data_IF_119707080113
#
_entry.id   IF_119707080113
#
_cell.length_a   1.000
_cell.length_b   1.000
_cell.length_c   1.000
_cell.angle_alpha   90.00
_cell.angle_beta   90.00
_cell.angle_gamma   90.00
#
_symmetry.space_group_name_H-M   'P 1'
#
loop_
_entity.id
_entity.type
_entity.pdbx_description
1 polymer ?
#
# COMPACT_ATOMS: atom_id res chain seq x y z
N UNK A 1 1.99 3.16 -1.12
CA UNK A 1 2.45 2.30 0.06
C UNK A 1 3.03 3.39 1.32
N UNK A 2 2.63 3.19 2.42
CA UNK A 2 3.80 4.34 3.38
C UNK A 2 5.01 3.94 3.55
N UNK A 3 6.13 4.67 3.60
CA UNK A 3 7.57 5.08 3.81
C UNK A 3 7.32 4.57 5.67
N UNK A 4 8.24 3.84 5.92
CA UNK A 4 8.40 3.58 7.64
C UNK A 4 9.06 3.88 7.93
N UNK A 5 9.16 5.10 9.03
CA UNK A 5 10.11 5.53 9.84
C UNK A 5 9.91 5.16 11.04
N UNK A 6 11.46 4.61 11.48
CA UNK A 6 11.45 4.62 13.20
C UNK A 6 10.88 5.61 13.93
N UNK A 7 10.29 5.39 14.95
CA UNK A 7 9.90 6.16 16.13
C UNK A 7 10.72 7.14 16.79
N UNK A 8 12.35 6.46 16.84
CA UNK A 8 13.46 6.99 17.52
C UNK A 8 14.53 7.14 16.10
N UNK A 9 14.03 7.39 15.00
CA UNK A 9 15.11 8.11 14.15
C UNK A 9 16.02 8.95 14.21
N UNK A 10 15.25 10.31 14.82
CA UNK A 10 15.80 11.23 15.76
C UNK A 10 16.58 11.41 16.50
N UNK A 11 16.80 9.98 17.38
CA UNK A 11 17.70 9.64 18.17
C UNK A 11 19.02 8.27 17.76
N UNK A 12 18.80 8.03 16.70
CA UNK A 12 19.78 6.66 16.23
C UNK A 12 20.98 7.33 16.40
N UNK A 13 21.92 6.02 16.86
CA UNK A 13 23.48 6.44 16.61
C UNK A 13 24.01 7.26 15.03
N UNK A 14 23.44 6.71 14.52
CA UNK A 14 23.54 6.99 12.84
C UNK A 14 23.21 8.58 12.66
N UNK A 15 22.01 9.12 13.32
CA UNK A 15 21.61 10.14 12.92
C UNK A 15 22.52 11.46 13.93
N UNK A 16 22.81 10.78 14.82
CA UNK A 16 23.53 11.38 16.18
C UNK A 16 25.25 11.87 15.64
N UNK A 17 25.64 10.54 14.75
CA UNK A 17 26.99 11.04 14.38
C UNK A 17 27.24 12.25 13.47
N UNK A 18 26.03 12.47 12.47
CA UNK A 18 26.30 13.70 11.69
C UNK A 18 26.24 14.79 12.55
N UNK A 19 27.06 15.67 12.58
CA UNK A 19 27.29 17.20 12.92
C UNK A 19 25.99 18.05 13.11
N UNK A 20 26.26 18.58 13.87
CA UNK A 20 24.69 19.24 14.71
C UNK A 20 24.07 19.94 13.38
N UNK A 21 25.26 21.25 12.64
CA UNK A 21 24.78 22.27 11.28
C UNK A 21 24.27 21.33 10.34
N UNK A 22 24.47 19.99 10.30
CA UNK A 22 23.82 19.31 9.07
C UNK A 22 23.08 18.18 9.04
N UNK A 23 22.76 17.77 10.74
CA UNK A 23 22.04 16.66 10.92
C UNK A 23 20.57 17.10 10.72
N UNK A 24 19.85 17.94 10.75
CA UNK A 24 18.47 18.11 10.39
C UNK A 24 18.31 18.21 8.92
N UNK A 25 19.04 19.04 7.99
CA UNK A 25 19.10 18.84 6.58
C UNK A 25 18.99 17.39 5.95
N UNK A 26 19.83 16.49 6.86
CA UNK A 26 20.56 15.39 6.08
C UNK A 26 19.31 14.33 6.33
N UNK A 27 18.28 14.76 7.95
CA UNK A 27 17.46 14.11 8.52
C UNK A 27 16.30 13.82 7.39
N UNK A 28 15.78 15.68 7.27
CA UNK A 28 15.06 16.05 5.62
C UNK A 28 15.06 15.46 4.86
N UNK A 29 16.23 15.43 4.41
CA UNK A 29 16.30 15.09 2.74
C UNK A 29 16.26 12.89 3.18
N UNK A 30 16.88 12.16 3.79
CA UNK A 30 16.43 11.19 4.44
C UNK A 30 15.27 10.77 4.21
N UNK A 31 14.04 11.27 4.86
CA UNK A 31 13.04 11.52 4.96
C UNK A 31 12.14 11.38 3.01
N UNK A 32 12.47 12.83 2.90
CA UNK A 32 11.36 13.12 1.88
C UNK A 32 11.89 12.01 0.61
N UNK A 33 13.30 11.85 0.58
CA UNK A 33 13.89 10.63 -0.65
C UNK A 33 12.89 9.25 -0.04
N UNK A 34 12.89 9.06 0.81
CA UNK A 34 12.44 7.68 1.63
C UNK A 34 11.10 7.38 1.38
N UNK A 35 9.97 8.63 1.35
CA UNK A 35 8.49 8.55 0.87
C UNK A 35 8.42 8.70 -0.52
N UNK A 36 9.70 9.52 -1.59
CA UNK A 36 9.89 9.19 -2.76
C UNK A 36 10.27 7.66 -3.28
N UNK A 37 10.55 7.05 -2.84
CA UNK A 37 11.00 6.05 -2.85
C UNK A 37 10.25 4.99 -3.01
N UNK A 38 9.26 4.78 -1.78
CA UNK A 38 8.46 4.46 -1.56
C UNK A 38 6.99 4.37 -2.53
N UNK A 39 7.10 5.49 -2.94
CA UNK A 39 5.97 6.08 -3.95
C UNK A 39 6.24 5.52 -5.46
N UNK A 40 7.32 5.55 -5.40
CA UNK A 40 8.28 5.26 -7.21
C UNK A 40 8.38 4.01 -6.92
N UNK A 41 8.52 3.07 -5.67
CA UNK A 41 8.75 1.79 -5.64
C UNK A 41 10.69 1.15 -6.58
N UNK A 42 11.20 2.65 -6.33
CA UNK A 42 12.79 2.33 -6.22
C UNK A 42 13.87 1.57 -5.93
N UNK A 43 12.89 0.73 -4.81
CA UNK A 43 13.80 0.04 -3.71
C UNK A 43 14.91 0.45 -2.96
N UNK A 44 14.91 2.04 -2.91
CA UNK A 44 15.77 2.77 -1.73
C UNK A 44 16.59 3.79 -2.75
N UNK A 45 16.49 3.46 -4.39
CA UNK A 45 17.44 3.92 -5.07
C UNK A 45 17.13 5.53 -5.22
N UNK A 46 18.01 6.42 -5.08
CA UNK A 46 17.41 7.66 -5.09
C UNK A 46 18.30 8.45 -6.26
N UNK A 47 17.83 9.05 -7.64
CA UNK A 47 18.52 9.04 -8.69
C UNK A 47 19.40 10.53 -8.10
N UNK A 48 20.47 10.91 -8.70
CA UNK A 48 21.32 12.29 -8.56
C UNK A 48 20.22 13.41 -8.64
N UNK A 49 19.90 13.44 -10.11
CA UNK A 49 18.22 15.13 -10.23
C UNK A 49 17.97 15.31 -9.35
N UNK A 50 16.95 13.94 -8.46
CA UNK A 50 16.44 14.13 -7.06
C UNK A 50 16.63 15.01 -6.43
N UNK A 51 18.11 14.85 -6.01
CA UNK A 51 18.68 16.36 -5.06
C UNK A 51 18.73 17.60 -5.76
N UNK A 52 19.17 17.75 -7.60
CA UNK A 52 18.85 18.86 -7.56
C UNK A 52 17.79 19.33 -7.44
N UNK A 53 16.54 18.46 -8.06
CA UNK A 53 15.10 18.72 -7.54
C UNK A 53 14.46 19.67 -6.43
N UNK A 54 15.22 19.12 -5.01
CA UNK A 54 14.85 19.33 -3.52
C UNK A 54 15.41 20.18 -3.27
N UNK A 55 16.73 20.21 -3.35
CA UNK A 55 17.77 21.38 -3.36
C UNK A 55 17.91 20.91 -1.86
N UNK A 56 18.66 20.02 -1.16
CA UNK A 56 18.35 20.14 0.37
C UNK A 56 20.15 20.95 0.42
N UNK A 57 21.01 20.96 1.23
CA UNK A 57 22.16 21.49 2.03
C UNK A 57 22.83 20.45 1.14
N UNK A 58 24.15 21.10 0.70
CA UNK A 58 25.32 20.53 -0.33
C UNK A 58 25.94 19.08 0.29
N UNK A 59 26.09 19.41 1.53
CA UNK A 59 26.60 18.20 2.70
C UNK A 59 25.49 16.68 2.94
N UNK A 60 24.16 17.37 2.79
CA UNK A 60 23.28 16.45 3.20
C UNK A 60 23.48 15.05 2.52
N UNK A 61 23.69 14.75 1.82
CA UNK A 61 24.27 13.68 0.56
C UNK A 61 25.03 12.52 1.27
N UNK A 62 26.51 13.75 1.57
CA UNK A 62 27.48 13.38 2.16
C UNK A 62 27.82 12.86 3.13
N UNK A 63 26.46 13.50 4.35
CA UNK A 63 26.54 13.32 5.61
C UNK A 63 25.72 11.87 5.57
N UNK A 64 24.85 11.68 4.71
CA UNK A 64 23.68 10.28 4.99
C UNK A 64 24.99 9.30 4.30
N UNK A 65 26.05 9.43 3.42
CA UNK A 65 26.95 7.91 3.45
C UNK A 65 27.70 8.00 4.33
N UNK A 66 28.41 8.98 4.94
CA UNK A 66 29.37 9.07 5.98
C UNK A 66 29.07 8.33 7.42
N UNK A 67 27.98 8.39 7.84
CA UNK A 67 27.36 7.63 8.62
C UNK A 67 26.63 6.09 8.36
N UNK A 68 27.11 5.75 6.94
CA UNK A 68 25.83 4.53 6.41
C UNK A 68 24.21 4.74 6.65
N UNK A 69 24.15 5.77 6.28
CA UNK A 69 22.49 5.78 6.25
C UNK A 69 21.98 5.50 4.49
N UNK A 70 23.19 6.61 3.34
CA UNK A 70 22.61 5.88 2.37
C UNK A 70 24.31 5.25 2.23
N UNK A 71 24.18 4.67 0.59
CA UNK A 71 25.52 4.45 0.16
C UNK A 71 25.56 5.16 -1.39
N UNK A 72 26.34 4.88 -1.71
CA UNK A 72 26.85 5.33 -3.36
C UNK A 72 26.44 4.37 -4.21
N UNK A 73 25.42 5.10 -5.28
CA UNK A 73 25.41 4.23 -6.61
C UNK A 73 25.21 5.21 -7.46
N UNK A 74 26.00 3.93 -8.71
CA UNK A 74 26.06 4.69 -10.40
C UNK A 74 24.61 5.66 -10.63
N UNK A 75 24.99 6.70 -10.49
CA UNK A 75 23.84 7.92 -11.26
C UNK A 75 22.94 8.44 -9.32
N UNK A 76 23.64 7.94 -8.46
CA UNK A 76 22.43 8.48 -7.46
C UNK A 76 23.38 7.84 -6.30
N UNK A 77 22.52 7.66 -5.33
CA UNK A 77 22.38 6.99 -3.70
C UNK A 77 21.39 5.58 -3.68
N UNK A 78 21.94 4.65 -3.19
CA UNK A 78 21.18 3.82 -2.01
C UNK A 78 20.89 4.02 -0.94
N UNK A 79 19.95 3.80 -0.23
CA UNK A 79 19.38 3.59 0.99
C UNK A 79 20.04 2.08 1.11
N UNK A 80 20.60 2.13 2.59
CA UNK A 80 20.88 1.05 3.57
C UNK A 80 20.12 0.40 3.87
N UNK A 81 20.33 -0.79 3.96
CA UNK A 81 19.41 -1.90 4.14
C UNK A 81 17.31 -1.72 3.67
N UNK A 82 17.46 -1.14 2.81
CA UNK A 82 16.04 -0.86 2.47
C UNK A 82 14.69 -2.13 2.41
N UNK A 83 15.58 -3.44 1.95
CA UNK A 83 14.62 -4.33 1.90
C UNK A 83 14.46 -5.10 3.56
N UNK A 84 15.11 -4.74 4.34
CA UNK A 84 15.08 -5.55 5.62
C UNK A 84 13.85 -4.51 6.32
N UNK A 85 13.67 -3.31 6.09
CA UNK A 85 12.36 -2.41 6.64
C UNK A 85 11.16 -1.80 5.94
N UNK A 86 12.08 -1.86 4.35
CA UNK A 86 10.79 -1.41 3.57
C UNK A 86 10.20 -2.97 2.76
N UNK A 87 9.26 -3.03 2.15
CA UNK A 87 8.75 -3.63 1.23
C UNK A 87 9.68 -2.93 -0.29
N UNK A 88 10.01 -4.50 -0.65
CA UNK A 88 10.68 -4.14 -2.27
C UNK A 88 9.50 -3.80 -3.56
N UNK A 89 9.35 -3.35 -4.47
CA UNK A 89 8.68 -3.27 -5.75
C UNK A 89 8.06 -4.33 -6.16
N UNK A 90 9.05 -6.09 -6.01
CA UNK A 90 8.08 -6.63 -6.22
C UNK A 90 7.55 -7.28 -4.84
N UNK A 91 7.49 -7.15 -3.76
CA UNK A 91 6.47 -7.21 -2.87
C UNK A 91 5.48 -6.92 -2.70
N UNK A 92 5.54 -5.37 -3.20
CA UNK A 92 4.38 -4.20 -3.31
C UNK A 92 3.51 -4.89 -4.47
N UNK A 93 3.93 -5.16 -5.63
CA UNK A 93 3.44 -5.71 -6.94
C UNK A 93 2.85 -7.46 -6.38
N UNK A 94 3.16 -7.80 -6.23
CA UNK A 94 2.93 -9.40 -5.26
C UNK A 94 1.76 -8.90 -4.30
N UNK A 95 1.53 -7.92 -3.56
CA UNK A 95 0.37 -7.83 -2.44
C UNK A 95 -0.58 -7.29 -3.34
N UNK A 96 -0.06 -6.28 -4.10
CA UNK A 96 -1.02 -5.66 -5.18
C UNK A 96 -2.21 -7.04 -6.06
N UNK A 97 -1.46 -7.82 -6.40
CA UNK A 97 -1.63 -9.32 -7.33
C UNK A 97 -2.79 -9.90 -6.21
N UNK A 98 -1.94 -10.59 -5.36
CA UNK A 98 -3.44 -11.03 -4.22
C UNK A 98 -4.50 -10.06 -3.91
N UNK A 99 -4.19 -8.55 -3.29
CA UNK A 99 -5.32 -7.77 -3.07
C UNK A 99 -6.35 -8.01 -4.26
N UNK A 100 -5.94 -7.82 -5.32
CA UNK A 100 -6.96 -7.78 -6.60
C UNK A 100 -7.62 -9.17 -6.81
N UNK A 101 -7.25 -10.06 -6.23
CA UNK A 101 -7.78 -11.66 -5.91
C UNK A 101 -8.83 -11.71 -5.50
N UNK A 102 -8.48 -11.73 -4.28
CA UNK A 102 -9.00 -11.36 -3.11
C UNK A 102 -9.95 -10.85 -3.03
N UNK A 103 -10.26 -9.55 -3.74
CA UNK A 103 -11.76 -8.81 -4.14
C UNK A 103 -12.63 -9.13 -5.55
N UNK A 104 -11.55 -9.97 -6.23
CA UNK A 104 -12.45 -10.62 -7.18
C UNK A 104 -13.27 -11.70 -6.78
N UNK A 105 -12.66 -12.37 -6.22
CA UNK A 105 -12.97 -13.42 -5.06
C UNK A 105 -14.18 -13.33 -4.83
N UNK A 106 -14.07 -12.39 -3.61
CA UNK A 106 -15.25 -11.57 -2.51
C UNK A 106 -16.50 -11.30 -3.57
N UNK A 107 -16.39 -10.95 -5.01
CA UNK A 107 -17.36 -9.87 -5.67
C UNK A 107 -18.20 -11.21 -5.83
N UNK A 108 -17.42 -11.80 -6.75
CA UNK A 108 -18.25 -13.30 -7.55
C UNK A 108 -18.70 -14.11 -5.98
N UNK A 109 -18.32 -14.25 -4.80
CA UNK A 109 -19.14 -15.31 -3.70
C UNK A 109 -20.40 -14.57 -3.20
N UNK A 110 -20.37 -13.09 -3.53
CA UNK A 110 -21.44 -11.89 -2.93
C UNK A 110 -22.13 -12.25 -4.07
N UNK A 111 -21.87 -11.74 -5.15
CA UNK A 111 -23.19 -11.73 -6.43
C UNK A 111 -23.54 -13.16 -6.56
N UNK A 112 -23.08 -14.07 -6.68
CA UNK A 112 -23.96 -15.58 -6.30
C UNK A 112 -24.82 -15.42 -5.01
N UNK A 113 -24.54 -15.30 -3.90
CA UNK A 113 -25.61 -15.17 -2.87
C UNK A 113 -26.37 -13.98 -2.75
N UNK A 114 -25.91 -13.28 -3.84
CA UNK A 114 -27.60 -12.43 -3.68
C UNK A 114 -28.36 -12.79 -5.06
N UNK A 115 -27.64 -13.50 -5.90
CA UNK A 115 -28.37 -14.05 -6.95
C UNK A 115 -29.47 -15.23 -6.20
N UNK A 116 -28.54 -16.23 -5.61
CA UNK A 116 -29.23 -17.43 -5.07
C UNK A 116 -30.35 -16.60 -3.76
N UNK A 117 -30.19 -15.42 -3.19
CA UNK A 117 -31.51 -15.03 -2.47
C UNK A 117 -32.32 -14.44 -2.78
N UNK A 118 -32.14 -14.28 -3.91
CA UNK A 118 -33.18 -13.37 -4.97
C UNK A 118 -33.67 -14.13 -5.68
N UNK A 119 -33.67 -15.51 -5.67
CA UNK A 119 -34.21 -16.47 -6.74
C UNK A 119 -35.35 -17.44 -5.97
N UNK A 120 -34.87 -17.68 -4.67
CA UNK A 120 -35.38 -18.01 -3.38
C UNK A 120 -36.59 -17.55 -2.84
N UNK A 121 -36.23 -15.98 -3.08
CA UNK A 121 -37.70 -15.05 -2.69
C UNK A 121 -38.63 -15.02 -3.50
N UNK A 122 -38.47 -14.95 -5.34
CA UNK A 122 -39.05 -15.22 -6.43
C UNK A 122 -40.01 -16.57 -6.12
N UNK A 123 -39.03 -17.42 -5.52
CA UNK A 123 -39.71 -19.16 -5.87
C UNK A 123 -40.66 -18.65 -4.44
N UNK A 124 -40.49 -18.35 -3.56
CA UNK A 124 -41.73 -17.95 -2.35
C UNK A 124 -42.80 -17.52 -2.55
N UNK A 125 -42.96 -16.17 -3.57
CA UNK A 125 -43.75 -15.27 -4.17
C UNK A 125 -44.29 -15.70 -4.70
N UNK A 126 -43.96 -16.92 -5.88
CA UNK A 126 -44.74 -17.56 -7.11
C UNK A 126 -45.60 -18.57 -6.34
N UNK A 127 -44.90 -19.60 -5.48
CA UNK A 127 -46.05 -20.56 -4.13
C UNK A 127 -46.80 -20.00 -3.69
N UNK A 128 -46.92 -19.06 -3.00
CA UNK A 128 -47.71 -18.24 -2.21
C UNK A 128 -48.86 -18.19 -3.49
N UNK A 129 -48.66 -17.11 -4.45
CA UNK A 129 -49.93 -17.09 -5.62
C UNK A 129 -50.22 -18.42 -6.11
N UNK A 130 -49.31 -19.28 -5.97
CA UNK A 130 -50.08 -20.62 -6.87
C UNK A 130 -51.04 -21.09 -5.33
N UNK A 131 -51.17 -21.17 -4.25
CA UNK A 131 -51.63 -21.64 -2.61
C UNK A 131 -52.74 -20.53 -3.18
N UNK A 132 -53.10 -19.09 -3.17
CA UNK A 132 -53.77 -18.51 -3.01
C UNK A 132 -55.32 -18.65 -4.05
N UNK A 133 -54.23 -19.00 -5.44
CA UNK A 133 -55.12 -19.02 -6.68
C UNK A 133 -55.93 -20.29 -6.61
N UNK A 134 -55.30 -21.61 -5.94
CA UNK A 134 -56.02 -22.85 -5.42
C UNK A 134 -57.33 -22.91 -4.93
N UNK A 135 -57.47 -22.17 -3.72
CA UNK A 135 -58.23 -21.83 -2.49
C UNK A 135 -59.14 -21.02 -3.20
N UNK A 136 -59.18 -20.21 -4.22
CA UNK A 136 -60.33 -19.71 -4.79
C UNK A 136 -60.70 -20.09 -5.85
N UNK A 137 -60.37 -21.11 -6.66
CA UNK A 137 -60.76 -22.41 -7.27
C UNK A 137 -61.48 -23.40 -6.79
N UNK A 138 -61.00 -23.65 -5.29
CA UNK A 138 -62.11 -24.69 -4.56
C UNK A 138 -62.92 -23.97 -3.69
N UNK A 139 -63.64 -22.81 -3.89
CA UNK A 139 -64.74 -22.28 -3.00
C UNK A 139 -65.76 -21.83 -3.76
N UNK A 140 -65.42 -22.62 -5.25
CA UNK A 140 -66.98 -22.24 -6.25
C UNK A 140 -67.14 -23.66 -6.75
N UNK A 141 -67.64 -24.29 -5.52
CA UNK A 141 -68.36 -26.21 -6.37
C UNK A 141 -69.65 -25.89 -5.57
N UNK A 142 -71.21 -25.76 -6.32
CA UNK A 142 -72.36 -26.10 -5.55
C UNK A 142 -72.88 -26.87 -4.48
#
# INVERSE_FOLDING_TARGET
MWFKMDDKFHSSKKLMKIPKRARFGAAGLWSIAGSWCGEQLTDGFVPKYMLDAWGPPPSASSALVDVGLWAHAEGGFQFVNWSEYQPTKADVERDRARNRERQQAWRERHQKNESDANLEDSNEIRERFEEDSSEIQGSNQP
#
